data_IF_807009617162
#
_entry.id   IF_807009617162
#
_cell.length_a   1.000
_cell.length_b   1.000
_cell.length_c   1.000
_cell.angle_alpha   90.00
_cell.angle_beta   90.00
_cell.angle_gamma   90.00
#
_symmetry.space_group_name_H-M   'P 1'
#
loop_
_entity.id
_entity.type
_entity.pdbx_description
1 polymer ?
#
# COMPACT_ATOMS: atom_id res chain seq x y z
N UNK A 1 17.46 -6.88 -0.74
CA UNK A 1 17.18 -7.63 -1.47
C UNK A 1 15.36 -6.95 -1.98
N UNK A 2 13.98 -7.16 -1.61
CA UNK A 2 12.95 -6.13 -1.52
C UNK A 2 13.49 -5.04 -1.15
N UNK A 3 13.92 -4.96 0.08
CA UNK A 3 14.20 -3.27 0.89
C UNK A 3 14.63 -2.56 -0.07
N UNK A 4 15.88 -2.56 -0.83
CA UNK A 4 16.83 -1.97 -1.80
C UNK A 4 15.92 -1.77 -3.50
N UNK A 5 14.81 -2.32 -3.61
CA UNK A 5 13.99 -2.04 -4.55
C UNK A 5 13.61 -0.87 -4.30
N UNK A 6 12.81 -0.89 -2.56
CA UNK A 6 12.42 0.14 -2.14
C UNK A 6 12.87 1.07 -1.63
N UNK A 7 14.31 1.28 -2.23
CA UNK A 7 15.12 2.18 -2.05
C UNK A 7 16.04 2.38 -0.16
N UNK A 8 15.56 1.52 0.42
CA UNK A 8 15.97 0.66 1.80
C UNK A 8 17.60 0.20 1.79
N UNK A 9 18.10 0.93 1.69
CA UNK A 9 19.82 0.14 1.15
C UNK A 9 20.15 0.06 3.18
N UNK A 10 20.69 -1.32 3.22
CA UNK A 10 21.25 -1.59 4.89
C UNK A 10 19.92 -1.73 5.75
N UNK A 11 18.87 -2.02 5.26
CA UNK A 11 17.66 -2.35 6.13
C UNK A 11 17.76 -3.59 5.88
N UNK A 12 17.29 -4.35 7.66
CA UNK A 12 16.62 -6.09 7.59
C UNK A 12 15.20 -5.90 7.73
N UNK A 13 14.46 -6.93 7.36
CA UNK A 13 13.26 -7.25 8.46
C UNK A 13 13.47 -7.75 9.65
N UNK A 14 12.78 -7.26 10.38
CA UNK A 14 12.16 -7.85 11.71
C UNK A 14 11.14 -9.20 11.13
N UNK A 15 11.62 -10.28 10.85
CA UNK A 15 10.69 -11.25 10.11
C UNK A 15 9.57 -11.77 11.52
N UNK A 16 9.78 -11.21 13.16
CA UNK A 16 8.88 -11.43 13.98
C UNK A 16 7.48 -10.29 13.98
N UNK A 17 7.74 -9.22 13.23
CA UNK A 17 6.49 -8.78 13.33
C UNK A 17 5.85 -8.57 11.37
N UNK A 18 6.56 -9.77 10.70
CA UNK A 18 5.57 -9.98 9.44
C UNK A 18 3.73 -10.50 10.26
N UNK A 19 3.00 -9.81 9.43
CA UNK A 19 1.64 -9.70 9.82
C UNK A 19 0.76 -9.39 8.36
N UNK A 20 0.19 -10.47 8.17
CA UNK A 20 -1.25 -10.47 6.88
C UNK A 20 -2.04 -9.76 7.41
N UNK A 21 -2.85 -9.13 6.79
CA UNK A 21 -4.37 -8.22 6.62
C UNK A 21 -4.32 -7.20 8.02
N UNK A 22 -3.60 -6.79 7.77
CA UNK A 22 -3.30 -5.31 9.21
C UNK A 22 -4.65 -4.76 9.60
N UNK A 23 -5.36 -4.42 10.90
CA UNK A 23 -5.83 -3.63 11.40
C UNK A 23 -5.10 -2.21 11.71
N UNK A 24 -5.53 -1.33 10.73
CA UNK A 24 -4.60 0.35 11.35
C UNK A 24 -5.33 0.62 12.86
N UNK A 25 -4.05 1.05 13.68
CA UNK A 25 -4.57 2.24 14.97
C UNK A 25 -5.67 3.44 14.35
N UNK A 26 -5.02 3.26 13.47
CA UNK A 26 -5.88 4.85 12.92
C UNK A 26 -7.47 4.19 12.39
N UNK A 27 -7.42 3.26 12.35
CA UNK A 27 -8.95 2.62 12.03
C UNK A 27 -9.51 1.87 12.98
N UNK A 28 -9.60 2.22 13.88
CA UNK A 28 -9.84 1.18 15.52
C UNK A 28 -11.38 0.38 15.36
N UNK A 29 -11.67 0.22 14.19
CA UNK A 29 -12.63 -0.59 13.65
C UNK A 29 -12.87 -1.92 13.03
N UNK A 30 -13.33 -2.83 13.63
CA UNK A 30 -12.81 -4.50 13.63
C UNK A 30 -13.09 -5.16 12.37
N UNK A 31 -13.24 -4.50 11.48
CA UNK A 31 -13.88 -4.80 10.19
C UNK A 31 -13.51 -4.15 9.11
N UNK A 32 -12.42 -3.72 8.43
CA UNK A 32 -11.95 -2.76 7.55
C UNK A 32 -10.33 -3.42 7.57
N UNK A 33 -9.62 -3.94 7.13
CA UNK A 33 -8.32 -4.30 6.83
C UNK A 33 -7.64 -2.99 6.21
N UNK A 34 -6.46 -2.24 7.00
CA UNK A 34 -6.11 -1.42 6.25
C UNK A 34 -4.88 -2.10 4.84
N UNK A 35 -4.53 -3.01 5.03
CA UNK A 35 -2.94 -3.70 4.52
C UNK A 35 -3.46 -5.04 4.88
N UNK A 36 -2.81 -5.54 3.23
CA UNK A 36 -2.98 -7.15 2.92
C UNK A 36 -1.26 -7.92 3.84
N UNK A 37 -0.27 -6.71 3.56
CA UNK A 37 0.67 -7.45 4.40
C UNK A 37 1.22 -6.38 4.86
N UNK A 38 2.36 -6.68 6.32
CA UNK A 38 2.91 -5.37 6.58
C UNK A 38 4.54 -6.61 7.16
N UNK A 39 5.30 -5.42 7.72
CA UNK A 39 6.23 -5.80 8.56
C UNK A 39 7.28 -4.17 9.04
N UNK A 40 7.83 -4.65 10.13
CA UNK A 40 8.98 -3.57 10.57
C UNK A 40 10.46 -4.03 10.04
N UNK A 41 11.57 -2.93 10.27
CA UNK A 41 12.66 -3.18 9.84
C UNK A 41 13.51 -3.75 11.20
N UNK A 42 14.18 -3.89 11.55
CA UNK A 42 15.26 -3.52 12.69
C UNK A 42 16.01 -2.06 13.17
N UNK A 43 15.39 -1.78 11.96
CA UNK A 43 15.91 0.41 12.46
C UNK A 43 14.48 0.58 12.78
N UNK A 44 13.50 0.24 13.07
CA UNK A 44 12.38 0.61 13.57
C UNK A 44 11.34 0.89 12.08
N UNK A 45 11.75 1.10 10.94
CA UNK A 45 10.78 1.40 10.02
C UNK A 45 9.48 0.92 9.63
N UNK A 46 8.76 1.13 9.35
CA UNK A 46 6.83 0.22 9.50
C UNK A 46 6.73 0.01 7.48
N UNK A 47 6.80 -1.20 7.17
CA UNK A 47 6.26 -0.81 6.11
C UNK A 47 4.81 -2.02 5.64
N UNK A 48 4.31 -0.63 4.76
CA UNK A 48 2.44 -1.02 4.93
C UNK A 48 2.48 -1.71 3.67
N UNK A 49 1.72 -3.01 3.10
CA UNK A 49 1.54 -2.70 1.52
C UNK A 49 -0.08 -3.45 1.17
N UNK A 50 0.06 -2.70 -0.05
CA UNK A 50 -1.74 -3.21 -0.26
C UNK A 50 -1.35 -3.54 -1.97
N UNK A 51 -1.84 -4.39 -2.43
CA UNK A 51 -1.75 -5.78 -3.40
C UNK A 51 -2.53 -5.28 -4.12
N UNK A 52 -2.77 -5.63 -5.71
CA UNK A 52 -3.65 -5.26 -6.93
C UNK A 52 -3.49 -6.93 -7.69
N UNK A 53 -4.35 -7.21 -7.60
CA UNK A 53 -4.10 -9.10 -8.65
C UNK A 53 -4.79 -8.52 -9.56
N UNK A 54 -6.05 -8.43 -9.97
CA UNK A 54 -7.03 -8.57 -10.50
C UNK A 54 -7.73 -7.49 -11.26
N UNK A 55 -7.94 -6.85 -9.56
CA UNK A 55 -9.05 -5.22 -9.68
C UNK A 55 -8.46 -4.54 -10.57
N UNK A 56 -9.53 -3.68 -11.13
CA UNK A 56 -9.45 -2.99 -12.08
C UNK A 56 -9.43 -1.67 -11.69
N UNK A 57 -9.42 -1.28 -10.69
CA UNK A 57 -8.82 0.11 -10.24
C UNK A 57 -9.09 -0.26 -8.92
N UNK A 58 -8.58 0.91 -8.04
CA UNK A 58 -8.91 1.11 -6.51
C UNK A 58 -10.21 1.50 -5.88
N UNK A 59 -10.47 0.91 -4.63
CA UNK A 59 -11.79 1.00 -4.28
C UNK A 59 -11.97 2.66 -3.98
N UNK A 60 -13.64 2.86 -4.06
CA UNK A 60 -14.02 3.94 -3.55
C UNK A 60 -15.00 3.40 -2.82
N UNK A 61 -15.36 4.83 -2.05
CA UNK A 61 -16.17 4.76 -1.13
C UNK A 61 -17.15 5.25 -1.95
N UNK A 62 -18.88 5.10 -1.51
CA UNK A 62 -19.80 6.07 -1.80
C UNK A 62 -20.20 7.05 -0.67
N UNK A 63 -20.45 8.01 -1.11
CA UNK A 63 -20.87 9.35 0.02
C UNK A 63 -22.23 9.17 0.60
N UNK A 64 -22.40 8.40 1.83
CA UNK A 64 -23.34 8.00 2.90
C UNK A 64 -22.68 8.57 4.21
N UNK A 65 -23.85 8.85 5.01
CA UNK A 65 -23.90 9.58 6.31
C UNK A 65 -22.57 8.66 7.15
N UNK A 66 -22.66 7.42 7.02
CA UNK A 66 -21.85 6.75 7.72
C UNK A 66 -20.41 7.10 7.37
N UNK A 67 -20.01 7.10 6.32
CA UNK A 67 -18.25 7.38 5.52
C UNK A 67 -18.37 8.95 5.67
N UNK A 68 -19.16 9.93 5.62
CA UNK A 68 -19.17 11.07 6.13
C UNK A 68 -18.61 11.40 7.11
N UNK A 69 -19.59 10.49 8.11
CA UNK A 69 -19.06 11.14 9.57
C UNK A 69 -17.18 9.68 10.09
N UNK A 70 -17.57 8.98 9.51
CA UNK A 70 -16.18 8.44 9.51
C UNK A 70 -14.56 9.19 9.09
N UNK A 71 -14.90 9.89 7.95
CA UNK A 71 -14.48 11.01 7.75
C UNK A 71 -13.85 11.90 8.56
N UNK A 72 -14.93 12.92 9.25
CA UNK A 72 -14.29 13.70 9.28
C UNK A 72 -14.53 13.49 10.93
N UNK A 73 -14.24 12.58 11.77
CA UNK A 73 -14.01 12.12 13.22
C UNK A 73 -12.45 11.45 13.33
N UNK A 74 -12.05 10.63 11.99
CA UNK A 74 -11.05 9.78 11.81
C UNK A 74 -10.08 10.39 10.82
N UNK A 75 -10.62 10.23 9.76
CA UNK A 75 -9.46 10.58 8.46
C UNK A 75 -9.37 12.10 8.36
N UNK A 76 -10.15 12.76 8.60
CA UNK A 76 -9.76 14.64 8.47
C UNK A 76 -8.63 14.67 9.06
N UNK A 77 -8.40 14.55 10.46
CA UNK A 77 -6.65 15.01 11.38
C UNK A 77 -6.28 13.82 11.34
N UNK A 78 -6.68 12.34 10.57
CA UNK A 78 -5.24 11.27 10.56
C UNK A 78 -4.49 12.00 9.45
N UNK A 79 -5.00 12.40 7.80
CA UNK A 79 -4.50 12.93 6.64
C UNK A 79 -3.78 14.01 6.91
N UNK A 80 -4.01 15.17 7.97
CA UNK A 80 -3.19 16.69 8.17
C UNK A 80 -1.65 16.07 8.55
N UNK A 81 -1.17 17.13 6.86
CA UNK A 81 0.13 17.53 6.99
C UNK A 81 0.61 16.36 6.29
N UNK A 82 -0.06 15.09 6.06
CA UNK A 82 0.07 13.97 5.35
C UNK A 82 -0.06 14.28 3.53
N UNK A 83 -1.51 14.76 3.49
CA UNK A 83 -2.24 14.97 2.51
C UNK A 83 -2.41 16.31 1.99
N UNK A 84 -1.91 16.61 1.19
CA UNK A 84 -2.09 18.38 0.56
C UNK A 84 -3.46 18.97 1.12
N UNK A 85 -3.54 20.36 1.84
CA UNK A 85 -4.90 20.71 2.16
C UNK A 85 -6.17 20.73 1.03
N UNK A 86 -5.55 20.40 -0.40
CA UNK A 86 -6.53 20.87 -1.24
C UNK A 86 -6.97 19.38 -1.33
N UNK A 87 -6.64 18.50 -1.38
CA UNK A 87 -6.73 16.85 -1.36
C UNK A 87 -7.55 16.48 -0.09
N UNK A 88 -7.43 17.33 1.26
CA UNK A 88 -8.10 16.34 2.74
C UNK A 88 -9.47 17.07 2.63
N UNK A 89 -10.20 17.02 1.36
CA UNK A 89 -11.30 17.00 1.95
C UNK A 89 -12.54 15.64 1.52
N UNK A 90 -13.98 15.64 1.64
CA UNK A 90 -14.50 14.63 2.06
C UNK A 90 -15.07 14.05 0.63
N UNK A 91 -14.93 14.87 -0.40
CA UNK A 91 -15.31 14.00 -1.58
C UNK A 91 -14.14 13.33 -2.27
N UNK A 92 -13.05 14.12 -1.98
CA UNK A 92 -11.41 13.59 -2.78
C UNK A 92 -10.99 12.74 -1.80
N UNK A 93 -11.36 12.30 -0.81
CA UNK A 93 -11.14 10.85 0.17
C UNK A 93 -12.02 9.82 -0.18
N UNK A 94 -13.80 9.89 -0.58
CA UNK A 94 -14.16 8.64 -0.86
C UNK A 94 -14.06 8.47 -2.15
N UNK A 95 -13.51 9.67 -3.06
CA UNK A 95 -13.37 8.95 -4.62
C UNK A 95 -12.35 8.06 -4.12
N UNK A 96 -10.97 8.47 -3.82
CA UNK A 96 -9.99 7.50 -3.75
C UNK A 96 -10.12 6.94 -2.50
N UNK A 97 -11.05 6.23 -1.84
CA UNK A 97 -10.73 5.86 -0.75
C UNK A 97 -9.94 4.82 -0.08
N UNK A 98 -10.13 3.95 -0.93
CA UNK A 98 -8.74 2.56 -0.32
C UNK A 98 -7.22 3.65 -0.46
N UNK A 99 -6.85 4.06 -1.58
CA UNK A 99 -5.59 5.25 -1.50
C UNK A 99 -5.51 5.50 -0.66
N UNK A 100 -6.59 6.34 -0.39
CA UNK A 100 -6.70 7.35 0.72
C UNK A 100 -6.12 7.18 1.86
N UNK A 101 -7.03 5.83 2.47
CA UNK A 101 -6.97 5.11 3.21
C UNK A 101 -5.79 4.08 4.15
N UNK A 102 -4.65 4.41 2.68
CA UNK A 102 -3.23 3.55 2.62
C UNK A 102 -2.38 5.18 3.14
N UNK A 103 -2.43 6.55 2.12
CA UNK A 103 -1.92 7.07 2.61
C UNK A 103 -1.55 7.84 3.78
N UNK A 104 -2.73 8.35 5.16
CA UNK A 104 -2.41 8.69 5.94
C UNK A 104 -1.57 7.65 6.73
N UNK A 105 -0.69 6.90 6.35
CA UNK A 105 0.11 5.95 7.25
C UNK A 105 1.19 6.08 6.94
N UNK A 106 1.77 7.06 6.02
CA UNK A 106 2.85 7.63 5.88
C UNK A 106 3.39 8.60 7.12
N UNK A 107 4.67 8.30 6.96
CA UNK A 107 5.71 9.39 8.30
C UNK A 107 7.17 9.02 8.13
N UNK A 108 7.52 9.75 8.93
CA UNK A 108 9.51 9.75 8.53
C UNK A 108 9.79 8.86 8.15
N UNK A 109 9.07 7.54 9.20
CA UNK A 109 9.42 5.99 9.58
C UNK A 109 8.70 4.99 9.50
N UNK A 110 7.59 5.49 8.10
CA UNK A 110 6.66 4.44 7.53
C UNK A 110 6.44 4.83 6.32
N UNK A 111 6.45 3.93 5.32
CA UNK A 111 6.00 3.33 3.93
C UNK A 111 4.91 2.73 4.11
N UNK A 112 4.69 3.43 2.78
CA UNK A 112 3.24 2.60 2.05
C UNK A 112 3.90 2.43 0.69
N UNK A 113 3.35 1.04 0.61
CA UNK A 113 3.89 -0.04 -1.08
C UNK A 113 2.75 -0.66 -1.77
N UNK A 114 2.62 0.31 -2.96
CA UNK A 114 1.94 -0.50 -3.59
C UNK A 114 1.95 -1.41 -4.69
N UNK A 115 1.62 -2.46 -4.80
CA UNK A 115 1.98 -3.79 -5.24
C UNK A 115 0.94 -4.39 -6.28
N UNK A 116 1.57 -3.75 -7.82
CA UNK A 116 0.52 -3.27 -8.86
C UNK A 116 0.82 -4.13 -10.21
N UNK A 117 -0.05 -4.70 -10.68
CA UNK A 117 0.71 -5.46 -12.32
C UNK A 117 0.59 -4.75 -13.27
N UNK A 118 1.57 -4.55 -13.99
CA UNK A 118 2.30 -3.34 -14.83
C UNK A 118 1.02 -3.24 -16.01
N UNK A 119 0.62 -4.20 -16.39
CA UNK A 119 -0.15 -4.05 -17.40
C UNK A 119 -1.84 -3.64 -17.22
N UNK A 120 -2.17 -3.19 -15.76
CA UNK A 120 -3.32 -2.66 -15.26
C UNK A 120 -2.79 -1.22 -14.91
N UNK A 121 -2.96 -0.69 -16.51
CA UNK A 121 -2.87 1.06 -16.24
C UNK A 121 -3.65 2.19 -15.73
N UNK A 122 -4.85 1.58 -15.22
CA UNK A 122 -5.75 2.53 -14.03
C UNK A 122 -5.82 2.41 -12.80
N UNK A 123 -5.14 1.11 -12.75
CA UNK A 123 -4.41 0.65 -10.95
C UNK A 123 -3.10 1.42 -10.85
N UNK A 124 -2.16 1.60 -12.33
CA UNK A 124 -0.66 2.47 -11.76
C UNK A 124 -1.44 4.14 -11.43
N UNK A 125 -2.01 4.62 -12.91
CA UNK A 125 -2.27 5.99 -13.18
C UNK A 125 -2.83 6.51 -11.47
N UNK A 126 -3.61 5.54 -10.96
CA UNK A 126 -4.29 6.06 -9.43
C UNK A 126 -3.01 5.96 -8.66
N UNK A 127 -2.16 5.03 -8.46
CA UNK A 127 -0.73 5.13 -7.47
C UNK A 127 0.38 6.07 -7.83
N UNK A 128 -0.15 6.39 -9.36
CA UNK A 128 0.60 7.35 -9.40
C UNK A 128 0.29 8.50 -9.29
N UNK A 129 -1.02 9.27 -9.51
CA UNK A 129 -1.58 10.32 -9.70
C UNK A 129 -1.92 10.58 -7.81
N UNK A 130 -1.96 9.77 -7.31
CA UNK A 130 -2.23 10.17 -5.48
C UNK A 130 -0.61 10.18 -4.99
N UNK A 131 0.31 9.24 -5.92
CA UNK A 131 2.07 9.95 -4.84
C UNK A 131 2.02 11.45 -5.45
N UNK A 132 2.05 11.54 -6.93
CA UNK A 132 2.29 13.18 -7.24
C UNK A 132 1.83 13.77 -6.99
N UNK A 133 0.43 13.72 -6.58
CA UNK A 133 -0.51 14.94 -6.36
C UNK A 133 -0.93 15.01 -5.25
N UNK A 134 -1.57 13.61 -4.60
CA UNK A 134 -2.17 14.09 -3.29
C UNK A 134 -0.91 13.81 -1.99
N UNK A 135 -0.20 13.44 -2.06
CA UNK A 135 0.49 13.64 -0.89
C UNK A 135 1.64 15.08 -0.74
N UNK A 136 1.76 15.29 0.48
CA UNK A 136 2.79 16.15 0.97
C UNK A 136 3.99 15.79 0.26
N UNK A 137 4.92 16.76 -0.36
CA UNK A 137 6.16 16.68 -0.58
C UNK A 137 7.32 15.94 0.11
N UNK A 138 7.57 16.08 2.10
CA UNK A 138 7.82 15.80 2.73
C UNK A 138 8.35 14.60 2.68
N UNK A 139 6.41 13.41 2.42
CA UNK A 139 6.18 11.97 2.14
C UNK A 139 6.20 11.31 0.77
N UNK A 140 6.35 12.24 -0.21
CA UNK A 140 6.39 11.80 -1.72
C UNK A 140 7.03 9.88 -1.38
N UNK A 141 7.91 10.19 -1.05
CA UNK A 141 9.70 9.14 -1.17
C UNK A 141 9.61 7.99 -0.19
N UNK A 142 7.89 8.36 0.49
CA UNK A 142 7.25 7.20 1.43
C UNK A 142 6.71 6.72 0.48
N UNK A 143 6.21 6.95 -0.27
CA UNK A 143 4.93 6.27 -1.39
C UNK A 143 5.67 5.15 -2.23
N UNK A 144 5.61 3.58 -2.07
CA UNK A 144 6.37 2.96 -3.19
C UNK A 144 5.27 2.54 -4.06
N UNK A 145 5.96 2.14 -5.74
CA UNK A 145 4.96 1.16 -6.40
C UNK A 145 5.83 0.23 -7.41
N UNK A 146 5.64 -0.45 -6.58
CA UNK A 146 5.95 -1.70 -6.92
C UNK A 146 5.24 -2.68 -8.16
N UNK A 147 5.86 -3.02 -9.67
CA UNK A 147 5.33 -4.27 -10.33
C UNK A 147 5.39 -5.53 -9.75
N UNK A 148 4.50 -6.54 -9.75
CA UNK A 148 4.93 -7.90 -9.69
C UNK A 148 5.58 -8.51 -10.89
N UNK A 149 6.09 -7.76 -11.86
CA UNK A 149 7.01 -8.05 -12.84
C UNK A 149 8.38 -8.11 -12.16
N UNK A 150 8.70 -7.24 -11.41
CA UNK A 150 9.65 -7.15 -10.49
C UNK A 150 10.00 -8.09 -9.74
N UNK A 151 9.09 -9.07 -8.93
CA UNK A 151 8.99 -9.42 -8.24
C UNK A 151 9.26 -11.07 -8.08
N UNK A 152 8.46 -10.93 -9.97
CA UNK A 152 8.84 -12.41 -10.08
C UNK A 152 10.62 -12.93 -10.35
N UNK A 153 11.18 -11.92 -11.15
CA UNK A 153 12.08 -12.31 -11.59
C UNK A 153 13.58 -12.12 -10.07
N UNK A 154 13.13 -11.78 -8.87
CA UNK A 154 13.43 -11.94 -7.52
C UNK A 154 13.13 -13.55 -7.24
N UNK A 155 11.97 -14.06 -7.17
CA UNK A 155 11.80 -15.72 -7.19
C UNK A 155 12.72 -16.06 -7.83
N UNK A 156 12.72 -15.93 -9.12
CA UNK A 156 13.49 -17.07 -10.00
C UNK A 156 15.22 -16.81 -9.81
N UNK A 157 15.44 -15.50 -9.15
CA UNK A 157 16.55 -15.66 -9.10
C UNK A 157 16.96 -16.33 -7.53
N UNK A 158 16.43 -16.74 -6.51
CA UNK A 158 16.57 -17.24 -5.69
C UNK A 158 16.25 -18.70 -5.07
N UNK A 159 17.10 -19.03 -4.16
CA UNK A 159 16.84 -20.84 -3.96
C UNK A 159 15.72 -21.07 -3.00
N UNK A 160 14.58 -21.01 -3.54
CA UNK A 160 13.67 -21.62 -3.16
C UNK A 160 13.24 -23.25 -2.96
N UNK A 161 12.67 -23.60 -1.85
CA UNK A 161 12.25 -24.94 -1.45
C UNK A 161 11.08 -25.05 -2.84
N UNK A 162 10.71 -26.32 -3.40
CA UNK A 162 10.24 -26.57 -4.64
C UNK A 162 9.10 -26.27 -4.74
N UNK A 163 8.35 -26.41 -3.07
CA UNK A 163 6.83 -26.38 -2.84
C UNK A 163 6.27 -24.83 -3.29
N UNK A 164 7.41 -23.92 -3.15
CA UNK A 164 6.95 -22.48 -3.27
C UNK A 164 7.46 -21.94 -4.61
N UNK A 165 8.02 -22.39 -5.43
CA UNK A 165 7.98 -22.21 -6.63
C UNK A 165 7.22 -23.23 -7.71
N UNK A 166 6.67 -24.46 -7.16
CA UNK A 166 5.51 -24.63 -8.03
C UNK A 166 4.12 -23.68 -7.66
N UNK A 167 4.45 -23.47 -6.11
CA UNK A 167 2.97 -22.33 -5.97
C UNK A 167 3.10 -21.40 -6.69
N UNK A 168 4.29 -20.50 -7.12
CA UNK A 168 4.72 -19.28 -7.62
C UNK A 168 4.23 -19.22 -8.98
N UNK A 169 4.86 -20.58 -9.85
CA UNK A 169 4.35 -20.51 -10.99
C UNK A 169 2.47 -21.05 -11.44
N UNK A 170 2.08 -21.71 -10.32
CA UNK A 170 0.50 -21.45 -10.06
C UNK A 170 0.28 -20.16 -10.51
N UNK A 171 0.66 -19.13 -9.29
CA UNK A 171 0.13 -18.11 -9.14
C UNK A 171 0.41 -17.08 -10.62
N UNK A 172 1.51 -17.33 -11.10
CA UNK A 172 1.59 -16.58 -12.40
C UNK A 172 0.63 -17.07 -13.61
N UNK A 173 0.45 -18.73 -13.65
CA UNK A 173 -1.03 -19.05 -14.58
C UNK A 173 -2.02 -18.25 -14.13
N UNK A 174 -2.45 -18.12 -13.60
CA UNK A 174 -3.92 -17.89 -12.62
C UNK A 174 -4.03 -16.45 -12.93
N UNK A 175 -3.04 -15.38 -12.88
CA UNK A 175 -2.99 -14.18 -13.03
C UNK A 175 -2.31 -13.44 -14.17
N UNK A 176 -1.83 -14.35 -15.14
CA UNK A 176 -1.16 -14.06 -16.37
C UNK A 176 -0.56 -12.87 -16.19
N UNK A 177 0.64 -13.17 -15.50
CA UNK A 177 1.75 -12.32 -14.90
C UNK A 177 2.88 -13.16 -16.12
#
# INVERSE_FOLDING_TARGET
MILEKLGLKGETVDYTTVEFEKISTINKTNFDFDFDFDFSTESGKNLYFEIKYTEKEFGKAKKDAARINKYDTVYRKAAQNKIKPEFNNCDTFLANYQIMRNLIHVSKDSYVVFVIPKNNTKVKDQANEAKALFVEETYKDKVKVLYWDCLYKFIDEQKWEDKLKIHFEEFKRKYKL
#
